data_IF_136535343504
#
_entry.id   IF_136535343504
#
_cell.length_a   1.000
_cell.length_b   1.000
_cell.length_c   1.000
_cell.angle_alpha   90.00
_cell.angle_beta   90.00
_cell.angle_gamma   90.00
#
_symmetry.space_group_name_H-M   'P 1'
#
loop_
_entity.id
_entity.type
_entity.pdbx_description
1 polymer ?
#
# COMPACT_ATOMS: atom_id res chain seq x y z
N UNK A 1 -7.74 8.04 -19.68
CA UNK A 1 -7.72 8.60 -18.49
C UNK A 1 -7.18 7.97 -17.40
N UNK A 2 -7.72 6.97 -16.83
CA UNK A 2 -6.67 5.93 -15.73
C UNK A 2 -5.63 5.43 -16.22
N UNK A 3 -5.13 5.00 -17.29
CA UNK A 3 -4.21 4.91 -17.82
C UNK A 3 -3.23 5.76 -17.82
N UNK A 4 -3.16 6.67 -17.75
CA UNK A 4 -2.47 8.35 -17.80
C UNK A 4 -2.64 8.66 -16.62
N UNK A 5 -3.35 8.32 -15.36
CA UNK A 5 -3.27 8.65 -14.10
C UNK A 5 -2.18 7.60 -13.84
N UNK A 6 -2.13 6.57 -13.79
CA UNK A 6 -0.89 5.68 -13.20
C UNK A 6 0.58 5.66 -13.96
N UNK A 7 0.04 6.53 -15.07
CA UNK A 7 1.64 6.49 -15.69
C UNK A 7 1.63 7.66 -14.91
N UNK A 8 1.34 8.77 -14.74
CA UNK A 8 1.89 9.81 -14.35
C UNK A 8 2.25 9.49 -12.77
N UNK A 9 1.78 8.52 -11.58
CA UNK A 9 2.07 7.95 -10.57
C UNK A 9 3.35 7.94 -10.43
N UNK A 10 3.39 6.66 -11.87
CA UNK A 10 5.26 6.00 -12.01
C UNK A 10 5.59 7.36 -12.16
N UNK A 11 5.69 8.21 -12.60
CA UNK A 11 6.85 9.52 -13.03
C UNK A 11 6.83 10.24 -11.82
N UNK A 12 5.93 10.40 -11.22
CA UNK A 12 6.04 11.29 -9.62
C UNK A 12 6.31 10.45 -8.37
N UNK A 13 6.27 9.41 -8.45
CA UNK A 13 6.59 8.11 -7.42
C UNK A 13 7.03 6.93 -7.81
N UNK A 14 8.29 7.42 -8.37
CA UNK A 14 8.97 6.34 -8.70
C UNK A 14 9.20 5.41 -8.43
N UNK A 15 9.43 5.43 -6.97
CA UNK A 15 9.50 4.47 -6.00
C UNK A 15 8.44 3.08 -6.15
N UNK A 16 7.24 3.21 -6.82
CA UNK A 16 5.96 2.69 -7.04
C UNK A 16 6.19 1.68 -8.18
N UNK A 17 6.98 2.37 -9.16
CA UNK A 17 6.99 1.71 -10.18
C UNK A 17 8.37 0.73 -9.63
N UNK A 18 9.11 0.78 -8.91
CA UNK A 18 10.01 0.17 -8.59
C UNK A 18 9.87 -0.86 -7.62
N UNK A 19 8.89 -0.70 -6.53
CA UNK A 19 8.53 -1.86 -5.98
C UNK A 19 7.19 -2.46 -6.77
N UNK A 20 6.89 -2.49 -7.91
CA UNK A 20 6.08 -3.21 -8.68
C UNK A 20 7.22 -4.27 -9.39
N UNK A 21 8.33 -3.90 -9.66
CA UNK A 21 9.02 -4.93 -10.55
C UNK A 21 9.38 -6.17 -9.59
N UNK A 22 9.33 -6.10 -8.23
CA UNK A 22 9.65 -7.03 -6.97
C UNK A 22 7.85 -7.87 -6.92
N UNK A 23 6.94 -7.39 -7.42
CA UNK A 23 5.91 -7.97 -7.50
C UNK A 23 5.44 -8.82 -8.40
N UNK A 24 5.00 -9.98 -8.01
CA UNK A 24 4.28 -10.72 -9.06
C UNK A 24 2.93 -10.52 -9.43
N UNK A 25 2.50 -11.07 -10.51
CA UNK A 25 1.24 -11.01 -11.12
C UNK A 25 0.33 -11.54 -10.08
N UNK A 26 -0.59 -10.90 -9.57
CA UNK A 26 -1.71 -11.60 -8.69
C UNK A 26 -1.35 -11.99 -7.63
N UNK A 27 -0.14 -11.45 -6.54
CA UNK A 27 0.20 -12.09 -5.48
C UNK A 27 -0.59 -11.29 -4.80
N UNK A 28 -0.71 -11.92 -3.75
CA UNK A 28 -1.13 -10.60 -2.15
C UNK A 28 -0.23 -10.19 -1.48
N UNK A 29 -0.65 -8.84 -0.92
CA UNK A 29 0.12 -7.95 -0.66
C UNK A 29 -0.71 -7.38 0.57
N UNK A 30 0.22 -7.51 1.74
CA UNK A 30 -0.82 -6.91 2.96
C UNK A 30 0.59 -5.11 3.09
N UNK A 31 -0.37 -4.29 3.10
CA UNK A 31 0.49 -3.40 3.25
C UNK A 31 0.25 -2.53 4.38
N UNK A 32 1.14 -2.72 5.51
CA UNK A 32 0.69 -2.09 6.84
C UNK A 32 0.71 -0.48 7.07
N UNK A 33 0.08 0.12 7.99
CA UNK A 33 0.41 1.72 7.35
C UNK A 33 0.21 1.91 6.10
N UNK A 34 -0.75 1.69 5.07
CA UNK A 34 -0.92 1.88 4.07
C UNK A 34 -1.10 3.74 3.79
N UNK A 35 -1.98 4.40 4.47
CA UNK A 35 -1.81 5.58 4.37
C UNK A 35 -3.02 5.72 3.51
N UNK A 36 -3.33 6.60 2.20
CA UNK A 36 -4.26 6.92 1.76
C UNK A 36 -4.66 5.70 0.45
N UNK A 37 -3.94 4.47 0.49
CA UNK A 37 -4.00 3.48 -0.41
C UNK A 37 -3.17 3.65 -1.98
N UNK A 38 -2.41 4.80 -1.92
CA UNK A 38 -1.96 4.95 -3.44
C UNK A 38 -1.26 3.95 -3.90
N UNK A 39 -0.23 3.45 -3.17
CA UNK A 39 0.24 2.13 -3.52
C UNK A 39 -0.38 0.97 -3.90
N UNK A 40 -0.92 0.31 -2.95
CA UNK A 40 -1.63 -0.63 -3.00
C UNK A 40 -2.26 -0.23 -4.54
N UNK A 41 -3.13 0.79 -4.57
CA UNK A 41 -4.04 1.05 -5.93
C UNK A 41 -3.02 1.00 -7.43
N UNK A 42 -1.90 1.25 -7.12
CA UNK A 42 -1.18 1.08 -8.50
C UNK A 42 -0.98 -0.11 -8.17
N UNK A 43 -0.60 -1.12 -7.49
CA UNK A 43 0.07 -2.50 -7.53
C UNK A 43 -1.52 -3.25 -8.04
N UNK A 44 -2.07 -3.10 -8.16
CA UNK A 44 -3.67 -3.80 -8.13
C UNK A 44 -3.79 -2.97 -9.44
N UNK A 45 -3.74 -2.09 -10.11
CA UNK A 45 -3.70 -1.70 -11.85
C UNK A 45 -2.48 -2.33 -12.26
N UNK A 46 -1.52 -2.36 -11.77
CA UNK A 46 -0.29 -2.83 -12.48
C UNK A 46 0.31 -4.04 -12.72
N UNK A 47 -0.02 -4.67 -11.03
CA UNK A 47 0.19 -5.94 -10.87
C UNK A 47 -1.11 -6.91 -10.69
N UNK A 48 -2.26 -6.40 -10.88
CA UNK A 48 -3.54 -7.01 -10.41
C UNK A 48 -3.32 -7.79 -9.00
N UNK A 49 -2.83 -6.82 -8.31
CA UNK A 49 -2.86 -8.14 -7.05
C UNK A 49 -4.04 -7.66 -5.84
N UNK A 50 -3.47 -8.67 -5.20
CA UNK A 50 -5.14 -9.02 -4.28
C UNK A 50 -4.24 -8.25 -2.77
N UNK A 51 -4.48 -6.87 -2.65
CA UNK A 51 -4.21 -6.11 -1.80
C UNK A 51 -5.23 -5.62 -0.57
N UNK A 52 -4.40 -6.14 0.62
CA UNK A 52 -5.17 -5.32 1.64
C UNK A 52 -4.04 -4.38 2.59
N UNK A 53 -5.05 -3.55 3.09
CA UNK A 53 -4.63 -2.24 3.96
C UNK A 53 -4.33 -2.26 5.19
N UNK A 54 -3.84 -1.45 5.95
CA UNK A 54 -3.73 -1.39 7.42
C UNK A 54 -3.82 0.02 7.91
N UNK A 55 -4.52 0.94 8.28
CA UNK A 55 -4.13 2.27 8.48
C UNK A 55 -4.97 2.69 9.78
N UNK A 56 -4.46 3.49 10.33
CA UNK A 56 -5.18 4.01 11.67
C UNK A 56 -5.51 5.13 11.20
N UNK A 57 -5.04 6.08 10.69
CA UNK A 57 -6.14 7.06 10.34
C UNK A 57 -7.28 7.57 9.84
N UNK A 58 -8.31 8.44 10.15
CA UNK A 58 -9.39 8.06 9.60
C UNK A 58 -9.09 8.35 8.29
N UNK A 59 -8.83 9.71 8.00
CA UNK A 59 -8.48 10.43 6.84
C UNK A 59 -7.75 9.13 5.36
N UNK A 60 -6.90 8.52 5.90
CA UNK A 60 -5.90 7.04 5.47
C UNK A 60 -7.29 6.43 4.99
N UNK A 61 -7.81 6.17 6.22
CA UNK A 61 -9.20 5.20 5.43
C UNK A 61 -9.91 5.26 4.30
N UNK A 62 -10.80 6.66 4.45
CA UNK A 62 -11.45 7.37 3.60
C UNK A 62 -10.99 7.21 2.53
N UNK A 63 -9.71 7.67 1.98
CA UNK A 63 -8.83 7.65 0.99
C UNK A 63 -8.48 6.45 0.49
N UNK A 64 -8.57 5.42 0.97
CA UNK A 64 -8.24 4.07 0.63
C UNK A 64 -9.86 3.63 0.00
N UNK A 65 -11.03 4.38 0.51
CA UNK A 65 -12.55 3.28 0.33
C UNK A 65 -12.81 4.04 -1.14
N UNK A 66 -12.01 5.65 -0.95
CA UNK A 66 -12.39 6.15 -2.43
C UNK A 66 -11.01 5.85 -3.72
N UNK A 67 -10.21 5.41 -3.14
CA UNK A 67 -9.34 4.64 -4.31
C UNK A 67 -9.39 3.30 -4.54
N UNK A 68 -10.02 2.83 -3.82
CA UNK A 68 -10.62 1.27 -4.18
C UNK A 68 -9.90 0.13 -3.62
N UNK A 69 -9.48 0.18 -2.76
CA UNK A 69 -8.46 -0.56 -1.50
C UNK A 69 -9.11 -0.75 -0.37
N UNK A 70 -8.90 -2.49 -0.23
CA UNK A 70 -9.78 -3.25 1.00
C UNK A 70 -8.36 -2.48 2.13
N UNK A 71 -9.45 -1.95 3.33
CA UNK A 71 -8.78 -1.62 4.62
C UNK A 71 -9.41 -1.86 5.38
N UNK A 72 -8.31 -2.51 6.59
CA UNK A 72 -8.54 -2.20 8.12
C UNK A 72 -8.01 -1.00 8.52
N UNK A 73 -9.15 -0.37 9.64
CA UNK A 73 -8.55 0.87 10.69
C UNK A 73 -8.27 -0.27 11.97
N UNK A 74 -6.62 -0.09 12.00
CA UNK A 74 -6.31 -0.33 12.88
C UNK A 74 -4.36 -0.26 12.96
N UNK A 75 -3.87 -0.69 14.46
CA UNK A 75 -2.75 0.12 14.83
C UNK A 75 -1.98 -1.31 13.85
N UNK A 76 -0.59 -1.02 13.69
CA UNK A 76 0.12 -1.70 13.30
C UNK A 76 0.51 -2.70 13.72
N UNK A 77 0.77 -3.07 15.13
CA UNK A 77 0.93 -4.59 16.04
C UNK A 77 -0.42 -5.22 15.80
N UNK A 78 -1.23 -4.37 16.24
CA UNK A 78 -2.88 -5.55 16.23
C UNK A 78 -3.20 -5.71 14.61
N UNK A 79 -2.69 -5.59 13.66
CA UNK A 79 -3.04 -5.20 12.23
C UNK A 79 -2.09 -6.65 12.16
N UNK A 80 -0.84 -6.74 12.36
CA UNK A 80 -0.04 -7.41 12.33
C UNK A 80 -0.46 -9.12 12.78
N UNK A 81 -0.98 -9.10 13.88
CA UNK A 81 -1.75 -9.91 14.74
C UNK A 81 -2.66 -10.80 13.91
N UNK A 82 -3.85 -9.82 13.50
CA UNK A 82 -4.93 -10.04 13.08
C UNK A 82 -4.75 -11.08 11.81
N UNK A 83 -3.55 -10.98 10.80
CA UNK A 83 -2.63 -11.04 9.55
C UNK A 83 -2.31 -12.22 9.69
N UNK A 84 -1.49 -12.85 10.63
CA UNK A 84 -0.74 -13.30 11.04
C UNK A 84 -0.41 -15.15 10.78
N UNK A 85 -2.00 -15.24 10.96
CA UNK A 85 -2.13 -16.68 10.54
C UNK A 85 -2.91 -16.82 8.69
N UNK A 86 -2.68 -15.32 8.08
CA UNK A 86 -3.60 -15.59 7.04
C UNK A 86 -2.01 -15.26 5.96
N UNK A 87 -2.28 -16.43 4.67
CA UNK A 87 -0.82 -16.03 3.73
C UNK A 87 -1.10 -14.65 2.93
N UNK A 88 -0.02 -14.11 3.15
CA UNK A 88 0.48 -12.97 2.32
C UNK A 88 1.41 -13.22 1.66
N UNK A 89 1.27 -13.02 -0.13
CA UNK A 89 3.16 -13.30 -0.32
C UNK A 89 3.91 -11.98 -0.26
N UNK A 90 3.44 -11.07 0.33
CA UNK A 90 4.54 -10.03 0.73
C UNK A 90 4.02 -9.26 1.71
N UNK A 91 4.46 -8.55 2.78
CA UNK A 91 3.65 -7.84 3.59
C UNK A 91 4.82 -6.30 3.68
N UNK A 92 3.93 -5.24 3.15
CA UNK A 92 4.87 -4.19 3.37
C UNK A 92 4.79 -3.23 4.67
N UNK A 93 5.31 -2.16 4.85
CA UNK A 93 5.17 -1.22 5.67
C UNK A 93 5.60 0.18 5.32
N UNK A 94 4.93 0.78 3.96
CA UNK A 94 4.82 1.54 3.11
C UNK A 94 5.01 3.12 3.73
N UNK A 95 4.34 3.03 4.99
CA UNK A 95 4.31 4.26 5.46
C UNK A 95 5.26 4.80 6.37
N UNK A 96 5.33 3.44 6.99
CA UNK A 96 6.81 3.82 8.20
C UNK A 96 8.31 4.42 7.10
N UNK A 97 7.74 3.37 5.92
CA UNK A 97 9.27 3.84 5.35
C UNK A 97 9.26 5.29 5.03
N UNK A 98 8.10 5.79 4.69
CA UNK A 98 7.72 7.44 4.68
C UNK A 98 8.38 8.03 5.64
N UNK A 99 7.93 7.90 6.70
CA UNK A 99 8.04 8.29 8.03
C UNK A 99 9.72 8.36 8.63
N UNK A 100 9.86 7.37 8.25
CA UNK A 100 11.83 7.06 8.45
C UNK A 100 12.64 7.73 7.69
N UNK A 101 11.98 8.34 6.20
CA UNK A 101 12.58 9.45 5.86
C UNK A 101 12.56 10.61 6.16
N UNK A 102 11.66 10.53 6.53
CA UNK A 102 11.03 12.38 7.08
C UNK A 102 11.88 12.66 8.16
N UNK A 103 12.10 11.31 9.32
CA UNK A 103 12.91 11.59 10.63
C UNK A 103 14.18 11.59 10.76
N UNK A 104 14.67 10.33 9.39
CA UNK A 104 16.21 10.50 9.32
C UNK A 104 17.13 11.69 9.90
N UNK A 105 17.25 12.79 9.86
CA UNK A 105 18.12 13.88 9.69
C UNK A 105 18.48 13.81 11.38
N UNK A 106 18.22 12.82 12.18
CA UNK A 106 18.36 13.22 13.32
C UNK A 106 19.96 12.59 14.04
#
# INVERSE_FOLDING_TARGET
MMMNDLNKLAIERPDFAAIAKWIPLGASVLDLGCGDGSLLRYLQEKRGVRGYGVEISDLGIAACISNGVNVIQNDLESGLSDFENNSFDFVMLSQTLQATRHTEPL
#
